data_IF_808045380692
#
_entry.id   IF_808045380692
#
_cell.length_a   1.000
_cell.length_b   1.000
_cell.length_c   1.000
_cell.angle_alpha   90.00
_cell.angle_beta   90.00
_cell.angle_gamma   90.00
#
_symmetry.space_group_name_H-M   'P 1'
#
loop_
_entity.id
_entity.type
_entity.pdbx_description
1 polymer ?
#
# COMPACT_ATOMS: atom_id res chain seq x y z
N UNK A 1 -42.14 25.26 -6.51
CA UNK A 1 -41.52 25.94 -6.52
C UNK A 1 -40.85 24.79 -5.50
N UNK A 2 -39.36 24.67 -6.07
CA UNK A 2 -38.38 24.72 -6.75
C UNK A 2 -37.18 24.24 -5.80
N UNK A 3 -36.84 22.95 -6.37
CA UNK A 3 -35.63 22.79 -5.58
C UNK A 3 -34.41 23.99 -6.29
N UNK A 4 -34.05 24.08 -5.07
CA UNK A 4 -32.85 25.03 -5.34
C UNK A 4 -31.59 24.07 -5.76
N UNK A 5 -31.37 24.67 -7.00
CA UNK A 5 -29.63 23.77 -7.67
C UNK A 5 -28.97 24.67 -6.43
N UNK A 6 -28.13 23.57 -5.13
CA UNK A 6 -26.78 24.05 -4.82
C UNK A 6 -25.55 23.88 -5.95
N UNK A 7 -24.98 24.81 -5.59
CA UNK A 7 -23.45 24.69 -6.65
C UNK A 7 -22.61 23.81 -6.33
N UNK A 8 -22.80 23.38 -5.25
CA UNK A 8 -21.58 22.42 -4.94
C UNK A 8 -22.00 21.03 -5.48
N UNK A 9 -22.68 20.86 -5.59
CA UNK A 9 -23.05 18.96 -6.37
C UNK A 9 -22.21 19.21 -7.96
N UNK A 10 -22.38 20.03 -8.40
CA UNK A 10 -21.58 20.21 -9.47
C UNK A 10 -20.25 19.94 -9.80
N UNK A 11 -19.87 20.70 -8.93
CA UNK A 11 -18.19 20.88 -8.88
C UNK A 11 -17.75 19.70 -8.40
N UNK A 12 -18.59 18.58 -7.42
CA UNK A 12 -17.93 17.71 -6.64
C UNK A 12 -18.41 17.03 -8.09
N UNK A 13 -19.27 16.38 -9.35
CA UNK A 13 -19.63 15.39 -10.56
C UNK A 13 -18.41 15.69 -11.14
N UNK A 14 -18.23 17.20 -11.46
CA UNK A 14 -17.08 17.41 -12.36
C UNK A 14 -15.61 16.69 -12.08
N UNK A 15 -15.30 17.20 -10.52
CA UNK A 15 -13.73 16.30 -10.15
C UNK A 15 -14.16 14.84 -10.40
N UNK A 16 -15.48 13.92 -9.76
CA UNK A 16 -15.12 12.46 -10.16
C UNK A 16 -15.44 12.06 -11.50
N UNK A 17 -15.92 12.71 -12.60
CA UNK A 17 -15.93 12.56 -14.08
C UNK A 17 -14.31 12.82 -14.82
N UNK A 18 -13.46 13.92 -13.80
CA UNK A 18 -12.24 14.30 -14.36
C UNK A 18 -11.08 12.95 -13.48
N UNK A 19 -11.95 12.36 -13.06
CA UNK A 19 -11.11 10.69 -11.89
C UNK A 19 -11.25 10.17 -12.85
N UNK A 20 -12.58 10.34 -13.26
CA UNK A 20 -12.96 8.69 -14.33
C UNK A 20 -11.93 8.99 -15.56
N UNK A 21 -11.98 10.28 -16.06
CA UNK A 21 -11.09 10.28 -17.46
C UNK A 21 -9.60 10.05 -17.33
N UNK A 22 -9.27 10.79 -16.03
CA UNK A 22 -7.57 10.34 -15.51
C UNK A 22 -7.20 9.08 -15.49
N UNK A 23 -7.90 8.25 -14.89
CA UNK A 23 -7.48 6.65 -14.30
C UNK A 23 -7.67 6.04 -15.32
N UNK A 24 -6.59 4.90 -15.23
CA UNK A 24 -6.67 3.89 -15.93
C UNK A 24 -8.08 2.54 -15.29
N UNK A 25 -8.01 2.97 -14.24
CA UNK A 25 -9.09 1.92 -13.39
C UNK A 25 -10.55 2.99 -13.44
N UNK A 26 -10.55 3.39 -14.04
CA UNK A 26 -11.54 4.87 -14.55
C UNK A 26 -12.52 4.90 -12.74
N UNK A 27 -11.28 5.75 -12.21
CA UNK A 27 -12.01 5.71 -10.57
C UNK A 27 -12.45 4.37 -9.56
N UNK A 28 -12.27 3.36 -10.14
CA UNK A 28 -12.56 2.43 -8.75
C UNK A 28 -12.13 1.85 -8.11
N UNK A 29 -11.18 2.27 -8.35
CA UNK A 29 -9.97 2.29 -6.46
C UNK A 29 -10.10 3.45 -5.85
N UNK A 30 -10.97 4.66 -6.23
CA UNK A 30 -11.11 5.57 -5.25
C UNK A 30 -12.26 5.36 -4.26
N UNK A 31 -12.22 5.64 -3.14
CA UNK A 31 -13.13 5.62 -2.26
C UNK A 31 -14.07 6.69 -2.32
N UNK A 32 -14.12 7.61 -3.00
CA UNK A 32 -15.18 8.83 -3.52
C UNK A 32 -16.44 8.52 -3.70
N UNK A 33 -17.07 8.49 -2.55
CA UNK A 33 -18.76 7.92 -2.67
C UNK A 33 -19.65 9.39 -2.53
N UNK A 34 -20.15 9.05 -3.71
CA UNK A 34 -21.00 10.56 -4.19
C UNK A 34 -22.59 9.98 -3.67
N UNK A 35 -22.44 9.23 -2.61
CA UNK A 35 -23.91 9.21 -2.48
C UNK A 35 -25.20 8.67 -2.67
N UNK A 36 -25.14 8.61 -4.09
CA UNK A 36 -26.06 8.84 -5.00
C UNK A 36 -25.71 7.11 -6.16
N UNK A 37 -24.47 6.87 -5.92
CA UNK A 37 -23.94 5.86 -7.18
C UNK A 37 -22.63 5.03 -6.90
N UNK A 38 -22.35 4.08 -7.01
CA UNK A 38 -21.25 3.44 -6.01
C UNK A 38 -20.20 3.62 -7.22
N UNK A 39 -18.65 3.35 -7.32
CA UNK A 39 -18.01 3.84 -8.36
C UNK A 39 -18.14 3.11 -9.99
N UNK A 40 -18.33 1.90 -9.53
CA UNK A 40 -18.73 1.05 -10.71
C UNK A 40 -20.01 1.40 -11.74
N UNK A 41 -21.10 1.83 -10.34
CA UNK A 41 -22.25 2.36 -11.13
C UNK A 41 -22.35 3.40 -11.64
N UNK A 42 -21.44 4.28 -11.47
CA UNK A 42 -21.51 5.38 -12.23
C UNK A 42 -20.74 5.64 -13.43
N UNK A 43 -19.71 3.93 -13.60
CA UNK A 43 -19.26 4.07 -15.19
C UNK A 43 -20.40 3.36 -15.77
N UNK A 44 -21.17 2.53 -15.35
CA UNK A 44 -22.05 2.17 -16.28
C UNK A 44 -22.81 3.00 -16.67
N UNK A 45 -23.40 4.22 -15.76
CA UNK A 45 -24.58 4.90 -16.36
C UNK A 45 -23.56 5.83 -17.32
N UNK A 46 -22.09 6.11 -17.25
CA UNK A 46 -22.08 6.88 -18.07
C UNK A 46 -21.60 6.24 -19.34
N UNK A 47 -21.51 5.07 -19.15
CA UNK A 47 -21.21 3.72 -20.93
C UNK A 47 -22.50 4.17 -21.20
N UNK A 48 -23.64 4.01 -20.58
CA UNK A 48 -25.13 3.88 -20.81
C UNK A 48 -25.51 5.38 -21.95
N UNK A 49 -24.77 6.41 -21.21
CA UNK A 49 -25.02 7.80 -21.55
C UNK A 49 -24.41 8.05 -22.91
N UNK A 50 -23.11 7.61 -22.93
CA UNK A 50 -22.07 7.65 -24.35
C UNK A 50 -22.77 6.26 -25.65
N UNK A 51 -23.69 5.63 -25.41
CA UNK A 51 -24.76 4.84 -26.09
C UNK A 51 -23.68 3.59 -26.22
N UNK A 52 -22.33 2.91 -25.31
CA UNK A 52 -21.92 1.91 -25.47
C UNK A 52 -22.90 0.66 -25.46
N UNK A 53 -22.64 0.10 -26.04
CA UNK A 53 -23.19 -1.44 -26.10
C UNK A 53 -22.80 -2.78 -24.93
N UNK A 54 -23.77 -2.49 -24.36
CA UNK A 54 -23.66 -3.12 -23.21
C UNK A 54 -23.40 -4.65 -23.19
N UNK A 55 -22.99 -5.04 -24.45
CA UNK A 55 -22.17 -6.50 -24.58
C UNK A 55 -20.87 -6.14 -24.73
N UNK A 56 -20.77 -5.22 -24.93
CA UNK A 56 -19.17 -4.53 -25.17
C UNK A 56 -18.10 -4.03 -23.71
N UNK A 57 -19.40 -3.03 -22.62
CA UNK A 57 -18.27 -2.60 -21.63
C UNK A 57 -18.67 -3.43 -20.49
N UNK A 58 -19.61 -4.35 -20.60
CA UNK A 58 -19.92 -4.86 -19.27
C UNK A 58 -19.23 -5.99 -18.76
N UNK A 59 -18.44 -6.90 -19.97
CA UNK A 59 -17.17 -7.37 -19.80
C UNK A 59 -16.18 -7.09 -18.78
N UNK A 60 -15.79 -6.07 -19.46
CA UNK A 60 -14.55 -4.96 -19.15
C UNK A 60 -14.41 -4.62 -18.29
N UNK A 61 -15.72 -3.96 -17.62
CA UNK A 61 -16.10 -3.20 -16.42
C UNK A 61 -15.91 -4.54 -15.05
N UNK A 62 -16.60 -5.57 -15.22
CA UNK A 62 -16.10 -6.62 -14.26
C UNK A 62 -15.02 -7.07 -14.13
N UNK A 63 -14.24 -7.19 -14.98
CA UNK A 63 -12.39 -7.48 -15.48
C UNK A 63 -11.83 -6.07 -14.54
N UNK A 64 -12.42 -5.13 -14.94
CA UNK A 64 -11.96 -3.77 -14.03
C UNK A 64 -12.37 -3.81 -12.52
N UNK A 65 -13.65 -4.07 -12.10
CA UNK A 65 -13.80 -4.53 -10.91
C UNK A 65 -12.93 -5.20 -10.14
N UNK A 66 -12.61 -6.37 -10.89
CA UNK A 66 -12.07 -7.45 -10.59
C UNK A 66 -10.57 -6.97 -9.83
N UNK A 67 -9.85 -6.34 -10.91
CA UNK A 67 -8.48 -5.80 -10.57
C UNK A 67 -8.48 -4.79 -9.73
N UNK A 68 -9.67 -3.66 -9.53
CA UNK A 68 -9.53 -2.68 -8.57
C UNK A 68 -9.95 -3.31 -6.75
N UNK A 69 -10.59 -4.20 -7.19
CA UNK A 69 -10.90 -4.93 -5.93
C UNK A 69 -9.72 -5.60 -5.22
N UNK A 70 -9.01 -6.82 -6.61
CA UNK A 70 -7.64 -6.85 -5.83
C UNK A 70 -6.79 -5.98 -5.44
N UNK A 71 -6.34 -5.18 -6.08
CA UNK A 71 -5.64 -3.50 -5.75
C UNK A 71 -6.12 -2.60 -4.16
N UNK A 72 -7.30 -2.87 -4.15
CA UNK A 72 -7.59 -2.58 -2.84
C UNK A 72 -7.86 -3.13 -1.40
N UNK A 73 -7.91 -4.79 -1.56
CA UNK A 73 -7.55 -5.77 -0.75
C UNK A 73 -6.17 -6.19 -0.54
N UNK A 74 -5.51 -5.57 -2.04
CA UNK A 74 -4.18 -6.17 -1.77
C UNK A 74 -3.22 -6.15 -0.19
N UNK A 75 -2.68 -7.30 0.26
CA UNK A 75 -1.92 -6.90 1.32
C UNK A 75 -0.71 -6.10 1.30
N UNK A 76 -0.69 -5.22 2.00
CA UNK A 76 0.81 -4.35 2.01
C UNK A 76 1.56 -4.79 3.23
N UNK A 77 2.58 -5.76 2.53
CA UNK A 77 3.61 -6.03 3.73
C UNK A 77 4.30 -4.67 4.57
N UNK A 78 4.74 -4.85 5.62
CA UNK A 78 5.02 -3.61 5.91
C UNK A 78 6.50 -4.23 6.87
N UNK A 79 7.81 -4.02 6.69
CA UNK A 79 8.93 -4.17 7.25
C UNK A 79 9.76 -3.35 8.12
N UNK A 80 10.14 -3.88 9.21
CA UNK A 80 10.64 -3.51 10.33
C UNK A 80 11.94 -4.03 10.61
N UNK A 81 12.99 -3.29 11.04
CA UNK A 81 14.35 -3.90 11.65
C UNK A 81 13.88 -3.70 13.79
N UNK A 82 14.15 -5.37 13.73
CA UNK A 82 14.19 -5.23 15.45
C UNK A 82 15.45 -5.16 15.75
N UNK A 83 15.50 -4.43 16.98
CA UNK A 83 16.54 -3.52 17.80
C UNK A 83 16.70 -3.58 19.22
N UNK A 84 17.69 -3.67 19.26
CA UNK A 84 17.73 -3.56 20.86
C UNK A 84 18.05 -1.96 21.29
N UNK A 85 18.09 -1.09 21.96
CA UNK A 85 18.54 0.09 22.55
C UNK A 85 19.43 -0.26 23.71
N UNK A 86 20.60 0.38 23.89
CA UNK A 86 21.68 0.28 24.66
C UNK A 86 20.83 0.74 26.17
N UNK A 87 21.27 0.03 27.76
CA UNK A 87 21.20 0.60 29.02
C UNK A 87 21.03 1.88 28.81
N UNK A 88 22.24 2.31 28.12
CA UNK A 88 22.75 3.92 28.34
C UNK A 88 21.60 4.89 27.34
N UNK A 89 21.06 4.02 26.36
CA UNK A 89 20.45 4.88 25.43
C UNK A 89 18.74 5.77 26.81
N UNK A 90 19.22 6.94 26.41
CA UNK A 90 17.96 7.57 27.30
C UNK A 90 17.13 8.36 26.01
N UNK A 91 16.61 7.98 25.38
CA UNK A 91 15.40 8.43 24.34
C UNK A 91 14.42 9.77 24.62
N UNK A 92 15.29 10.59 23.60
CA UNK A 92 14.31 11.70 23.89
C UNK A 92 13.05 11.70 22.89
N UNK A 93 12.05 12.54 22.35
CA UNK A 93 11.36 12.07 21.06
C UNK A 93 11.45 12.32 19.95
N UNK A 94 12.54 13.09 19.90
CA UNK A 94 13.28 13.44 18.62
C UNK A 94 14.21 11.97 18.18
N UNK A 95 14.60 11.51 19.09
CA UNK A 95 15.27 10.40 19.19
C UNK A 95 14.82 9.30 18.35
N UNK A 96 13.32 9.33 19.45
CA UNK A 96 12.57 7.69 18.81
C UNK A 96 12.32 8.12 17.29
N UNK A 97 11.53 9.32 16.86
CA UNK A 97 11.12 9.64 15.67
C UNK A 97 12.36 9.48 14.41
N UNK A 98 13.74 9.42 14.87
CA UNK A 98 14.94 8.96 13.96
C UNK A 98 15.26 7.56 13.91
N UNK A 99 14.90 6.81 15.06
CA UNK A 99 15.00 5.72 14.79
C UNK A 99 14.38 4.89 13.96
N UNK A 100 12.66 5.25 14.46
CA UNK A 100 11.78 4.97 13.52
C UNK A 100 11.68 4.80 12.33
N UNK A 101 12.37 6.01 10.99
CA UNK A 101 12.87 6.27 10.41
C UNK A 101 13.56 5.44 9.61
N UNK A 102 14.49 4.95 10.09
CA UNK A 102 15.40 3.86 9.95
C UNK A 102 15.18 2.58 10.41
N UNK A 103 14.38 2.37 11.21
CA UNK A 103 13.80 1.08 11.24
C UNK A 103 13.14 0.55 9.91
N UNK A 104 11.91 1.33 9.62
CA UNK A 104 11.16 1.20 8.45
C UNK A 104 11.78 1.09 7.15
N UNK A 105 11.70 -0.29 6.69
CA UNK A 105 11.87 -0.55 5.41
C UNK A 105 11.09 -0.29 4.21
N UNK A 106 10.80 0.95 3.55
CA UNK A 106 10.02 1.44 2.50
C UNK A 106 10.09 0.21 1.24
N UNK A 107 8.67 -0.41 0.77
CA UNK A 107 8.56 -1.51 -0.10
C UNK A 107 7.77 -0.62 -1.08
N UNK A 108 8.10 -0.82 -2.49
CA UNK A 108 7.58 -0.48 -3.67
C UNK A 108 6.42 -0.80 -3.54
N UNK A 109 4.96 0.31 -3.99
CA UNK A 109 3.67 0.27 -4.11
C UNK A 109 3.21 -1.09 -4.69
N UNK A 110 4.04 -1.60 -5.91
CA UNK A 110 3.82 -2.28 -6.82
C UNK A 110 4.06 -4.31 -6.11
N UNK A 111 5.35 -3.67 -4.94
CA UNK A 111 5.18 -5.19 -4.51
C UNK A 111 3.67 -5.87 -3.95
N UNK A 112 2.76 -5.18 -3.31
CA UNK A 112 1.32 -5.47 -3.15
C UNK A 112 0.75 -6.37 -3.82
N UNK A 113 1.18 -6.27 -5.06
CA UNK A 113 0.17 -6.98 -6.32
C UNK A 113 0.78 -8.22 -6.98
N UNK A 114 2.25 -8.34 -6.38
CA UNK A 114 2.93 -10.02 -6.86
C UNK A 114 2.34 -10.94 -5.76
N UNK A 115 2.99 -12.15 -6.29
CA UNK A 115 2.07 -13.31 -5.00
C UNK A 115 2.97 -13.48 -3.76
N UNK A 116 2.47 -14.18 -2.86
CA UNK A 116 3.40 -14.34 -1.55
C UNK A 116 4.75 -14.57 -1.45
N UNK A 117 4.99 -15.55 -2.26
CA UNK A 117 6.37 -16.10 -2.52
C UNK A 117 7.37 -15.03 -3.25
N UNK A 118 6.73 -14.20 -4.27
CA UNK A 118 7.55 -13.42 -4.89
C UNK A 118 7.90 -11.87 -4.05
N UNK A 119 6.74 -11.58 -3.09
CA UNK A 119 6.99 -10.95 -2.05
C UNK A 119 7.85 -10.76 -0.99
N UNK A 120 8.00 -12.07 -0.45
CA UNK A 120 8.91 -12.55 0.74
C UNK A 120 10.33 -12.78 -0.30
N UNK A 121 10.39 -13.10 -1.33
CA UNK A 121 12.08 -12.92 -2.22
C UNK A 121 11.92 -11.48 -2.26
N UNK A 122 11.27 -10.50 -1.95
CA UNK A 122 11.54 -8.90 -2.42
C UNK A 122 12.02 -8.41 -0.93
N UNK A 123 10.96 -9.06 -0.29
CA UNK A 123 11.34 -8.48 1.13
C UNK A 123 12.56 -9.30 1.45
N UNK A 124 13.43 -10.58 1.38
CA UNK A 124 14.40 -11.13 2.14
C UNK A 124 15.84 -10.21 1.12
N UNK A 125 15.75 -9.83 -0.07
CA UNK A 125 16.74 -8.75 -0.64
C UNK A 125 17.14 -7.26 -0.21
N UNK A 126 15.58 -6.72 0.19
CA UNK A 126 15.42 -5.27 0.62
C UNK A 126 15.63 -5.77 2.22
N UNK A 127 15.67 -6.35 2.88
CA UNK A 127 16.23 -6.82 4.34
C UNK A 127 17.86 -6.99 4.66
N UNK A 128 18.32 -7.63 3.13
CA UNK A 128 20.05 -7.72 3.32
C UNK A 128 20.28 -6.76 2.64
N UNK A 129 19.69 -5.70 1.61
CA UNK A 129 20.10 -4.31 1.88
C UNK A 129 20.47 -3.54 2.61
N UNK A 130 19.54 -3.45 3.66
CA UNK A 130 19.43 -3.11 4.35
C UNK A 130 19.91 -2.84 5.30
N UNK A 131 20.81 -3.71 5.93
CA UNK A 131 21.69 -4.64 6.73
C UNK A 131 22.70 -4.32 6.26
N UNK A 132 22.84 -4.66 4.89
CA UNK A 132 24.70 -4.08 4.65
C UNK A 132 24.88 -2.53 4.39
N UNK A 133 24.04 -1.80 4.13
CA UNK A 133 23.65 -0.38 4.28
C UNK A 133 23.94 0.15 5.69
N UNK A 134 23.15 -0.76 6.53
CA UNK A 134 23.09 -0.12 8.13
C UNK A 134 24.44 -1.08 8.85
N UNK A 135 25.24 -1.41 8.20
CA UNK A 135 26.49 -2.27 8.59
C UNK A 135 25.45 -3.18 10.09
N UNK A 136 25.26 -3.30 10.07
CA UNK A 136 24.05 -4.37 11.01
C UNK A 136 23.78 -3.36 12.13
N UNK A 137 23.86 -2.02 12.29
CA UNK A 137 23.65 -1.10 12.98
C UNK A 137 22.61 0.15 12.67
N UNK A 138 21.78 0.70 13.22
CA UNK A 138 20.77 1.69 13.35
C UNK A 138 21.48 2.74 13.99
N UNK A 139 21.45 4.12 13.61
CA UNK A 139 21.55 5.20 14.30
C UNK A 139 21.10 5.11 15.66
N UNK A 140 21.59 6.17 16.37
CA UNK A 140 21.18 6.29 17.67
C UNK A 140 20.71 5.03 18.62
N UNK A 141 20.53 3.52 18.17
CA UNK A 141 20.81 2.00 18.04
C UNK A 141 21.74 0.82 18.27
N UNK A 142 22.28 0.35 18.51
CA UNK A 142 23.57 -1.20 18.69
C UNK A 142 23.44 -1.81 17.78
N UNK A 143 22.39 -2.63 17.57
CA UNK A 143 22.37 -3.63 16.83
C UNK A 143 21.12 -4.34 16.59
N UNK A 144 20.85 -4.54 15.00
CA UNK A 144 19.75 -4.70 14.34
C UNK A 144 20.02 -7.12 14.98
N UNK A 145 18.86 -6.90 15.62
CA UNK A 145 18.42 -8.47 15.57
C UNK A 145 18.03 -9.18 14.64
N UNK A 146 16.76 -8.97 14.07
CA UNK A 146 16.72 -9.24 13.53
C UNK A 146 15.47 -8.34 12.52
N UNK A 147 14.64 -8.98 11.76
CA UNK A 147 13.35 -8.37 11.03
C UNK A 147 12.47 -8.65 11.68
N UNK A 148 11.39 -8.04 11.25
CA UNK A 148 9.71 -8.10 11.68
C UNK A 148 8.69 -7.78 10.65
N UNK A 149 8.26 -8.51 9.66
CA UNK A 149 7.67 -8.32 8.50
C UNK A 149 6.01 -8.76 9.21
N UNK A 150 4.85 -7.63 9.04
CA UNK A 150 3.52 -7.50 8.78
C UNK A 150 2.92 -7.70 7.96
N UNK A 151 2.14 -8.77 7.98
CA UNK A 151 1.21 -8.70 6.36
C UNK A 151 -0.17 -8.16 7.18
N UNK A 152 -0.30 -6.85 7.09
CA UNK A 152 -2.28 -6.30 7.04
C UNK A 152 -2.59 -7.08 5.90
N UNK A 153 -3.78 -8.00 6.56
CA UNK A 153 -4.56 -8.52 5.69
C UNK A 153 -6.03 -8.24 6.18
N UNK A 154 -6.26 -7.08 7.24
CA UNK A 154 -8.07 -6.87 7.68
C UNK A 154 -8.45 -7.31 8.48
N UNK A 155 -7.93 -8.97 8.64
CA UNK A 155 -8.08 -10.19 9.86
C UNK A 155 -7.29 -10.53 10.34
N UNK A 156 -6.53 -11.19 10.07
CA UNK A 156 -5.20 -11.67 10.76
C UNK A 156 -3.81 -10.90 10.34
N UNK A 157 -3.44 -10.12 11.74
CA UNK A 157 -1.66 -9.81 11.55
C UNK A 157 -0.55 -11.40 11.16
N UNK A 158 -0.46 -11.27 10.02
CA UNK A 158 0.83 -12.47 10.13
C UNK A 158 2.27 -11.79 10.15
N UNK A 159 2.49 -12.56 11.39
CA UNK A 159 3.98 -11.87 11.36
C UNK A 159 5.32 -12.75 11.15
N UNK A 160 6.27 -12.25 10.13
CA UNK A 160 7.23 -13.19 9.84
C UNK A 160 8.67 -12.83 10.28
N UNK A 161 9.36 -13.57 11.47
CA UNK A 161 10.80 -12.96 11.41
C UNK A 161 11.65 -13.67 11.23
N UNK A 162 12.60 -12.89 10.70
CA UNK A 162 14.00 -13.07 10.21
C UNK A 162 14.78 -12.83 11.04
N UNK A 163 16.15 -13.64 11.65
CA UNK A 163 16.96 -13.57 12.18
C UNK A 163 18.62 -12.62 11.49
N UNK A 164 19.20 -11.81 12.10
CA UNK A 164 20.07 -11.44 11.79
C UNK A 164 21.26 -12.22 11.39
N UNK A 165 21.31 -13.11 11.97
CA UNK A 165 22.26 -14.45 11.82
C UNK A 165 22.42 -14.74 10.66
N UNK A 166 21.51 -15.03 10.02
CA UNK A 166 20.71 -15.53 8.45
C UNK A 166 21.75 -14.53 7.40
N UNK A 167 21.94 -13.62 7.79
CA UNK A 167 22.32 -12.23 7.08
C UNK A 167 24.27 -12.31 7.29
N UNK A 168 24.71 -12.70 8.75
CA UNK A 168 25.77 -12.51 8.27
C UNK A 168 26.64 -13.55 8.00
N UNK A 169 26.41 -14.59 7.63
CA UNK A 169 26.78 -15.72 6.79
C UNK A 169 26.74 -15.83 5.61
N UNK A 170 26.56 -14.50 4.86
CA UNK A 170 26.74 -14.25 3.52
C UNK A 170 28.03 -13.27 3.28
N UNK A 171 28.72 -13.01 4.47
CA UNK A 171 30.19 -12.23 3.77
C UNK A 171 30.98 -13.16 3.40
N UNK A 172 31.68 -14.38 2.74
CA UNK A 172 33.27 -14.76 2.73
C UNK A 172 33.97 -13.94 2.93
N UNK A 173 34.88 -13.72 3.87
CA UNK A 173 35.88 -12.99 3.78
C UNK A 173 37.17 -14.02 2.31
#
# INVERSE_FOLDING_TARGET
MGYHNHPKTQDETLKRLQTVLSSSALGLTNKTYDFKYASSEFVEKLCMVLGSDTAVYRPLLTDLEHDASHLLNAITPIVYADITFNEHFRPSFNSYMAVDRFKRISLDSKVKLFTRQKQLDIISERITAHHKIMQGKIPFAEVIKGYRVVFNNGCDDEELRYSAAKYIAQDPL
#
